data_IF_397193362221
#
_entry.id   IF_397193362221
#
_cell.length_a   1.000
_cell.length_b   1.000
_cell.length_c   1.000
_cell.angle_alpha   90.00
_cell.angle_beta   90.00
_cell.angle_gamma   90.00
#
_symmetry.space_group_name_H-M   'P 1'
#
loop_
_entity.id
_entity.type
_entity.pdbx_description
1 polymer ?
#
# COMPACT_ATOMS: atom_id res chain seq x y z
N UNK A 1 25.56 -20.31 17.90
CA UNK A 1 25.42 -19.25 17.05
C UNK A 1 25.42 -17.90 17.97
N UNK A 2 25.40 -16.85 18.29
CA UNK A 2 25.14 -15.81 18.94
C UNK A 2 24.09 -15.56 17.96
N UNK A 3 22.84 -15.32 19.61
CA UNK A 3 21.24 -14.81 18.89
C UNK A 3 21.55 -13.59 18.77
N UNK A 4 22.05 -12.74 17.60
CA UNK A 4 21.56 -10.90 17.86
C UNK A 4 20.36 -10.91 18.34
N UNK A 5 20.27 -10.39 19.76
CA UNK A 5 19.58 -9.41 20.13
C UNK A 5 19.57 -8.07 19.98
N UNK A 6 18.72 -7.68 18.60
CA UNK A 6 18.29 -6.10 18.19
C UNK A 6 17.62 -5.23 19.30
N UNK A 7 18.02 -4.09 19.43
CA UNK A 7 16.93 -2.97 19.87
C UNK A 7 15.73 -2.75 18.93
N UNK A 8 15.17 -2.24 19.24
CA UNK A 8 13.90 -1.62 18.46
C UNK A 8 14.54 -0.59 17.13
N UNK A 9 15.89 -0.02 17.87
CA UNK A 9 16.27 1.08 16.76
C UNK A 9 16.50 0.31 15.66
N UNK A 10 17.35 -0.65 15.56
CA UNK A 10 17.76 -1.86 14.95
C UNK A 10 16.78 -2.69 13.89
N UNK A 11 16.26 -3.48 14.79
CA UNK A 11 14.91 -3.78 13.91
C UNK A 11 13.96 -2.44 13.24
N UNK A 12 13.69 -1.53 13.57
CA UNK A 12 13.25 -0.75 12.47
C UNK A 12 13.58 -0.34 10.85
N UNK A 13 15.59 -0.34 11.46
CA UNK A 13 16.07 0.24 10.36
C UNK A 13 16.50 -1.64 9.32
N UNK A 14 16.14 -2.65 10.25
CA UNK A 14 15.82 -3.64 8.81
C UNK A 14 14.83 -3.65 7.99
N UNK A 15 13.85 -2.96 8.04
CA UNK A 15 12.48 -3.15 7.65
C UNK A 15 12.75 -1.70 6.94
N UNK A 16 13.59 -0.69 6.81
CA UNK A 16 13.63 0.40 6.54
C UNK A 16 12.53 1.37 6.77
N UNK A 17 12.25 1.25 8.38
CA UNK A 17 10.61 2.18 9.12
C UNK A 17 11.34 2.73 10.05
N UNK A 18 10.41 3.91 10.44
CA UNK A 18 10.49 4.00 11.80
C UNK A 18 10.44 3.41 12.73
N UNK A 19 10.67 3.86 14.25
CA UNK A 19 10.27 3.14 15.49
C UNK A 19 8.96 2.93 16.08
N UNK A 20 7.80 4.40 15.32
CA UNK A 20 6.63 4.60 15.70
C UNK A 20 5.86 3.85 14.47
N UNK A 21 6.76 3.12 13.92
CA UNK A 21 5.94 2.20 12.79
C UNK A 21 5.81 0.61 13.76
N UNK A 22 7.13 0.49 14.14
CA UNK A 22 6.88 -0.61 14.96
C UNK A 22 5.79 -0.76 16.14
N UNK A 23 5.73 -0.03 16.65
CA UNK A 23 5.12 0.97 18.34
C UNK A 23 4.03 0.32 17.44
N UNK A 24 3.45 0.96 16.29
CA UNK A 24 2.28 1.18 15.81
C UNK A 24 1.70 -0.38 15.82
N UNK A 25 2.54 -1.41 14.92
CA UNK A 25 2.42 -2.40 14.75
C UNK A 25 2.37 -3.65 15.64
N UNK A 26 2.81 -2.90 17.46
CA UNK A 26 3.08 -3.68 18.19
C UNK A 26 1.23 -4.03 19.03
N UNK A 27 0.97 -2.23 18.84
CA UNK A 27 -0.80 -2.11 19.09
C UNK A 27 -1.29 -2.32 18.68
N UNK A 28 -1.38 -2.69 17.20
CA UNK A 28 -2.13 -3.46 16.45
C UNK A 28 -1.72 -4.91 16.11
N UNK A 29 -1.40 -5.83 17.18
CA UNK A 29 -0.83 -6.77 17.44
C UNK A 29 -0.35 -8.02 16.31
N UNK A 30 0.52 -7.09 15.31
CA UNK A 30 0.96 -7.29 14.15
C UNK A 30 2.41 -8.26 14.62
N UNK A 31 2.88 -7.64 15.68
CA UNK A 31 3.96 -7.78 15.98
C UNK A 31 4.44 -8.02 17.57
N UNK A 32 4.83 -9.03 18.19
CA UNK A 32 4.81 -8.92 19.71
C UNK A 32 6.04 -7.92 20.14
N UNK A 33 5.28 -7.55 21.24
CA UNK A 33 6.53 -6.95 22.21
C UNK A 33 7.03 -7.99 23.34
N UNK A 34 8.19 -7.88 23.47
CA UNK A 34 8.84 -8.70 24.39
C UNK A 34 8.79 -7.98 25.70
N UNK A 35 8.74 -8.82 26.77
CA UNK A 35 8.71 -8.27 28.23
C UNK A 35 10.32 -7.10 28.37
N UNK A 36 10.14 -6.64 29.15
CA UNK A 36 11.16 -5.73 29.13
C UNK A 36 12.39 -5.94 30.38
N UNK A 37 13.60 -6.69 30.27
CA UNK A 37 14.30 -7.08 31.60
C UNK A 37 14.36 -5.57 32.57
N UNK A 38 14.11 -6.24 33.97
CA UNK A 38 14.76 -5.31 34.55
C UNK A 38 16.03 -4.79 34.75
N UNK A 39 15.89 -3.24 35.07
CA UNK A 39 17.33 -2.50 34.34
C UNK A 39 17.49 -2.40 32.84
N UNK A 40 16.95 -2.97 32.19
CA UNK A 40 17.23 -3.20 30.69
C UNK A 40 16.29 -2.94 29.99
N UNK A 41 16.44 -2.70 28.14
CA UNK A 41 15.78 -2.75 27.09
C UNK A 41 15.41 -4.00 26.45
N UNK A 42 14.15 -3.45 25.73
CA UNK A 42 13.80 -4.98 24.94
C UNK A 42 14.26 -5.25 23.84
N UNK A 43 14.54 -6.65 24.03
CA UNK A 43 15.29 -7.65 22.93
C UNK A 43 14.58 -8.61 21.88
N UNK A 44 14.68 -7.64 20.71
CA UNK A 44 14.46 -8.85 19.45
C UNK A 44 14.80 -9.77 18.82
N UNK A 45 14.83 -10.53 18.40
CA UNK A 45 15.14 -11.34 17.41
C UNK A 45 15.31 -11.74 16.08
N UNK A 46 15.72 -12.91 15.57
CA UNK A 46 15.87 -12.88 13.91
C UNK A 46 14.13 -13.13 13.55
N UNK A 47 13.28 -13.70 14.01
CA UNK A 47 11.77 -14.10 13.66
C UNK A 47 10.94 -12.55 13.95
N UNK A 48 11.49 -11.85 14.78
CA UNK A 48 11.09 -10.22 14.85
C UNK A 48 11.50 -9.41 13.45
N UNK A 49 12.18 -9.55 13.02
CA UNK A 49 13.14 -9.05 12.03
C UNK A 49 12.38 -9.62 10.12
N UNK A 50 12.28 -11.03 10.22
CA UNK A 50 11.27 -11.60 9.70
C UNK A 50 9.93 -11.64 9.98
N UNK A 51 9.29 -11.49 10.89
CA UNK A 51 8.09 -10.89 10.90
C UNK A 51 7.00 -9.25 10.24
N UNK A 52 8.20 -8.11 11.02
CA UNK A 52 7.92 -6.79 9.97
C UNK A 52 8.57 -6.84 9.05
N UNK A 53 9.62 -7.60 8.42
CA UNK A 53 9.83 -7.72 6.43
C UNK A 53 8.62 -8.20 5.88
N UNK A 54 7.91 -9.06 6.17
CA UNK A 54 6.51 -9.89 6.16
C UNK A 54 5.67 -8.66 5.76
N UNK A 55 5.35 -8.14 7.07
CA UNK A 55 4.37 -7.18 6.70
C UNK A 55 5.04 -6.00 5.78
N UNK A 56 5.75 -5.56 5.72
CA UNK A 56 6.38 -4.55 4.60
C UNK A 56 6.09 -4.88 3.20
N UNK A 57 6.33 -6.24 3.10
CA UNK A 57 6.64 -6.90 1.91
C UNK A 57 4.80 -7.00 1.66
N UNK A 58 4.02 -7.16 2.46
CA UNK A 58 2.51 -7.25 2.17
C UNK A 58 1.95 -6.04 1.97
N UNK A 59 1.99 -4.77 2.48
CA UNK A 59 1.59 -3.28 2.56
C UNK A 59 2.25 -2.77 1.20
N UNK A 60 3.50 -3.01 0.94
CA UNK A 60 3.88 -2.36 -0.74
C UNK A 60 3.05 -3.50 -1.87
N UNK A 61 2.78 -5.12 -1.75
CA UNK A 61 1.80 -5.53 -2.50
C UNK A 61 0.16 -5.27 -2.31
N UNK A 62 -0.27 -4.07 -1.55
CA UNK A 62 -1.34 -3.33 -1.79
C UNK A 62 -2.78 -4.11 -0.71
N UNK A 63 -2.19 -4.68 0.25
CA UNK A 63 -2.79 -5.23 1.64
C UNK A 63 -2.80 -4.51 2.97
N UNK A 64 -3.98 -4.86 3.90
CA UNK A 64 -4.31 -3.65 4.36
C UNK A 64 -3.70 -4.53 5.68
N UNK A 65 -3.03 -3.81 6.99
CA UNK A 65 -2.99 -4.73 8.26
C UNK A 65 -3.94 -5.76 8.62
N UNK A 66 -5.56 -5.43 8.43
CA UNK A 66 -5.75 -6.44 9.27
C UNK A 66 -6.32 -7.69 7.94
N UNK A 67 -6.09 -7.54 6.58
CA UNK A 67 -5.66 -9.08 5.38
C UNK A 67 -4.32 -9.34 6.33
N UNK A 68 -3.30 -8.54 6.49
CA UNK A 68 -1.75 -9.41 6.48
C UNK A 68 -2.39 -9.52 8.17
N UNK A 69 -2.91 -9.52 8.96
CA UNK A 69 -3.00 -9.98 10.45
C UNK A 69 -4.08 -11.54 9.87
N UNK A 70 -4.77 -11.23 9.09
CA UNK A 70 -5.53 -12.80 8.69
C UNK A 70 -4.59 -13.71 8.19
N UNK A 71 -3.69 -13.02 7.09
CA UNK A 71 -2.82 -13.89 6.27
C UNK A 71 -1.27 -14.47 7.02
N UNK A 72 -1.40 -14.33 8.08
CA UNK A 72 -0.32 -14.67 9.65
C UNK A 72 -1.04 -15.79 10.55
N UNK A 73 -2.31 -15.79 10.76
CA UNK A 73 -3.03 -16.83 11.54
C UNK A 73 -3.20 -17.43 10.67
N UNK A 74 -3.34 -17.52 9.48
CA UNK A 74 -3.54 -18.99 8.93
C UNK A 74 -2.45 -20.05 8.81
N UNK A 75 -3.13 -21.11 8.56
CA UNK A 75 -1.60 -22.39 8.40
C UNK A 75 -2.04 -23.58 8.18
N UNK A 76 -1.47 -24.14 7.22
CA UNK A 76 -1.85 -25.62 6.87
C UNK A 76 -2.13 -25.43 5.28
N UNK A 77 -3.08 -26.56 5.02
CA UNK A 77 -3.60 -26.19 3.79
C UNK A 77 -4.19 -25.42 2.82
N UNK A 78 -5.36 -24.58 3.86
CA UNK A 78 -6.45 -23.85 3.63
C UNK A 78 -5.59 -22.16 3.85
N UNK A 79 -4.08 -22.24 3.90
CA UNK A 79 -3.64 -21.12 4.16
C UNK A 79 -3.44 -20.30 2.37
N UNK A 80 -3.54 -21.55 1.60
CA UNK A 80 -2.90 -21.01 0.11
C UNK A 80 -4.29 -20.66 -0.43
N UNK A 81 -5.01 -21.21 -0.05
CA UNK A 81 -6.93 -20.90 -0.43
C UNK A 81 -6.88 -19.58 -0.44
N UNK A 82 -7.04 -19.08 1.01
CA UNK A 82 -7.02 -17.60 1.41
C UNK A 82 -6.29 -17.17 0.85
N UNK A 83 -5.18 -17.11 0.74
CA UNK A 83 -4.00 -16.36 0.40
C UNK A 83 -4.26 -15.87 -1.31
N UNK A 84 -5.31 -16.90 -2.09
CA UNK A 84 -5.07 -16.72 -3.30
C UNK A 84 -6.40 -15.77 -3.46
N UNK A 85 -7.07 -16.28 -2.74
CA UNK A 85 -8.74 -15.49 -2.97
C UNK A 85 -8.66 -13.68 -2.62
N UNK A 86 -7.98 -13.71 -1.34
CA UNK A 86 -7.21 -12.68 -1.02
C UNK A 86 -6.61 -11.55 -2.34
N UNK A 87 -5.80 -12.71 -2.86
CA UNK A 87 -4.49 -12.21 -4.32
C UNK A 87 -5.54 -11.92 -5.33
N UNK A 88 -6.97 -12.50 -5.31
CA UNK A 88 -7.21 -12.76 -6.94
C UNK A 88 -8.58 -11.24 -6.48
N UNK A 89 -9.24 -10.89 -5.16
CA UNK A 89 -9.72 -9.55 -4.85
C UNK A 89 -8.83 -8.09 -5.53
N UNK A 90 -7.81 -8.03 -4.54
CA UNK A 90 -6.63 -7.24 -5.01
C UNK A 90 -6.01 -7.18 -6.78
N UNK A 91 -6.06 -8.20 -7.06
CA UNK A 91 -5.67 -8.07 -8.76
C UNK A 91 -7.25 -7.57 -9.54
N UNK A 92 -8.14 -7.80 -8.79
CA UNK A 92 -9.54 -7.35 -9.71
C UNK A 92 -9.07 -5.78 -9.79
N UNK A 93 -8.83 -5.14 -7.98
CA UNK A 93 -8.92 -3.87 -7.91
C UNK A 93 -7.79 -3.21 -8.31
N UNK A 94 -6.63 -3.65 -8.42
CA UNK A 94 -5.49 -3.19 -8.96
C UNK A 94 -5.89 -2.76 -10.79
N UNK A 95 -6.64 -4.21 -11.49
CA UNK A 95 -6.82 -3.98 -12.93
C UNK A 95 -8.10 -2.88 -13.13
N UNK A 96 -8.78 -2.71 -12.45
CA UNK A 96 -9.79 -1.82 -12.22
C UNK A 96 -9.00 -0.64 -12.54
N UNK A 97 -8.13 -0.48 -11.06
CA UNK A 97 -7.41 1.19 -11.65
C UNK A 97 -6.61 1.17 -13.04
N UNK A 98 -5.89 0.03 -13.01
CA UNK A 98 -5.13 0.35 -14.56
C UNK A 98 -6.13 0.89 -15.49
N UNK A 99 -7.37 0.16 -15.75
CA UNK A 99 -8.12 0.57 -16.39
C UNK A 99 -9.06 1.80 -16.01
N UNK A 100 -8.88 2.40 -15.35
CA UNK A 100 -9.14 3.81 -15.09
C UNK A 100 -7.82 4.80 -15.47
N UNK A 101 -6.76 4.32 -15.03
CA UNK A 101 -5.59 5.28 -15.79
C UNK A 101 -5.26 5.09 -17.01
N UNK A 102 -5.80 3.98 -17.80
CA UNK A 102 -5.31 4.00 -19.14
C UNK A 102 -6.54 4.99 -19.78
N UNK A 103 -7.77 5.34 -19.09
CA UNK A 103 -8.38 5.82 -19.82
C UNK A 103 -7.99 7.28 -19.51
N UNK A 104 -7.44 7.62 -18.47
CA UNK A 104 -6.84 9.06 -18.05
C UNK A 104 -5.44 9.54 -19.27
N UNK A 105 -5.14 8.52 -19.24
CA UNK A 105 -3.57 8.93 -20.24
C UNK A 105 -4.19 9.18 -21.48
N UNK A 106 -5.40 8.12 -22.40
CA UNK A 106 -5.77 8.66 -23.63
C UNK A 106 -6.45 9.70 -23.54
N UNK A 107 -7.73 10.10 -22.36
CA UNK A 107 -7.92 11.38 -22.30
C UNK A 107 -6.96 12.89 -22.46
N UNK A 108 -6.10 12.31 -21.70
CA UNK A 108 -5.12 13.18 -21.70
C UNK A 108 -3.88 13.99 -23.09
N UNK A 109 -3.86 12.37 -23.77
CA UNK A 109 -3.25 12.29 -24.63
C UNK A 109 -4.06 12.71 -25.67
N UNK A 110 -5.37 12.89 -26.02
CA UNK A 110 -6.00 13.45 -26.52
C UNK A 110 -6.07 15.18 -26.45
N UNK A 111 -6.40 15.41 -25.64
CA UNK A 111 -5.80 17.11 -24.82
C UNK A 111 -4.43 17.51 -25.40
N UNK A 112 -3.64 16.79 -25.22
CA UNK A 112 -2.14 17.35 -25.66
C UNK A 112 -1.90 17.19 -27.73
N UNK A 113 -2.86 16.59 -27.85
CA UNK A 113 -3.05 16.57 -29.41
C UNK A 113 -3.36 17.50 -30.03
N UNK A 114 -4.95 17.74 -29.59
CA UNK A 114 -5.61 18.88 -29.78
C UNK A 114 -5.11 20.24 -29.80
N UNK A 115 -4.69 20.39 -28.43
CA UNK A 115 -3.60 21.67 -28.38
C UNK A 115 -2.28 21.64 -28.91
N UNK A 116 -1.90 20.97 -30.05
CA UNK A 116 -0.87 20.83 -30.73
C UNK A 116 -1.16 21.46 -31.80
N UNK A 117 -2.28 21.08 -32.17
CA UNK A 117 -3.11 21.17 -33.70
C UNK A 117 -3.04 22.60 -33.74
N UNK A 118 -3.43 23.21 -32.71
CA UNK A 118 -4.29 25.31 -32.46
C UNK A 118 -2.99 25.77 -32.58
N UNK A 119 -3.17 26.23 -34.02
CA UNK A 119 -1.83 27.62 -33.95
C UNK A 119 -2.86 29.13 -33.51
N UNK A 120 -2.31 29.51 -32.45
CA UNK A 120 -2.05 31.08 -32.35
C UNK A 120 -3.58 31.16 -32.00
N UNK A 121 -4.44 30.64 -31.29
CA UNK A 121 -5.61 31.21 -31.43
C UNK A 121 -6.34 31.74 -30.22
N UNK A 122 -7.59 32.31 -30.14
CA UNK A 122 -8.27 32.96 -28.97
C UNK A 122 -9.50 31.56 -28.67
N UNK A 123 -9.06 30.70 -29.04
CA UNK A 123 -9.63 29.81 -28.67
C UNK A 123 -9.26 27.85 -28.70
N UNK A 124 -9.74 27.57 -27.00
CA UNK A 124 -8.99 26.42 -26.94
C UNK A 124 -9.66 25.05 -26.76
N UNK A 125 -9.91 24.08 -27.94
CA UNK A 125 -11.09 23.25 -27.73
C UNK A 125 -10.95 22.69 -26.41
N UNK A 126 -10.09 22.15 -26.14
CA UNK A 126 -9.80 21.63 -24.99
C UNK A 126 -10.66 22.01 -23.52
N UNK A 127 -10.25 23.73 -23.31
CA UNK A 127 -10.77 24.15 -22.36
C UNK A 127 -12.43 24.27 -22.33
N UNK A 128 -12.62 24.21 -24.15
CA UNK A 128 -14.40 24.47 -24.06
C UNK A 128 -14.67 23.35 -23.55
N UNK A 129 -14.20 22.01 -23.98
CA UNK A 129 -14.96 20.41 -23.81
C UNK A 129 -15.08 20.35 -22.00
N UNK A 130 -13.58 20.33 -21.24
CA UNK A 130 -14.21 20.76 -19.71
C UNK A 130 -15.07 21.27 -19.11
N UNK A 131 -15.06 22.75 -19.69
CA UNK A 131 -16.51 23.52 -19.22
C UNK A 131 -17.79 22.95 -19.53
N UNK A 132 -17.58 22.21 -20.21
CA UNK A 132 -19.01 21.89 -20.86
C UNK A 132 -19.52 20.07 -20.83
N UNK A 133 -17.83 19.94 -20.18
CA UNK A 133 -18.41 18.10 -19.57
C UNK A 133 -19.02 17.87 -18.38
N UNK A 134 -19.99 17.23 -18.40
CA UNK A 134 -20.55 16.78 -17.64
C UNK A 134 -20.12 15.50 -16.88
N UNK A 135 -18.96 15.54 -15.57
CA UNK A 135 -18.58 14.93 -15.58
C UNK A 135 -19.60 13.70 -13.99
N UNK A 136 -19.85 12.79 -14.16
CA UNK A 136 -20.60 11.97 -13.56
C UNK A 136 -20.12 11.99 -11.86
N UNK A 137 -18.86 12.19 -11.60
CA UNK A 137 -18.07 12.33 -10.90
C UNK A 137 -18.18 13.21 -10.00
N UNK A 138 -18.53 14.34 -10.71
CA UNK A 138 -18.69 16.13 -9.90
C UNK A 138 -20.07 16.09 -9.83
N UNK A 139 -21.06 15.62 -10.63
CA UNK A 139 -22.70 15.59 -10.35
C UNK A 139 -22.94 15.41 -8.73
N UNK A 140 -22.35 15.02 -8.19
CA UNK A 140 -22.77 14.23 -6.97
C UNK A 140 -22.65 15.28 -5.40
N UNK A 141 -21.79 16.60 -5.76
CA UNK A 141 -22.15 17.40 -4.72
C UNK A 141 -22.82 17.84 -4.75
N UNK A 142 -23.85 18.41 -3.89
CA UNK A 142 -24.67 19.56 -3.49
C UNK A 142 -24.54 20.63 -3.17
#
# INVERSE_FOLDING_TARGET
MAITRLTISHLAASANVHIETVRYYQRRGLLPEPERPLGGIRRYGPGDVSRLQFIRRAQTMGFTLDEIAGLMEVKGKRACEQTRRLAEFKLADVRRRLGELRQLENDLTQMVTECSQVSTGEYCPTLTRLEHAKDPRIAMEP
#
